data_IF_981313350377
#
_entry.id   IF_981313350377
#
_cell.length_a   1.000
_cell.length_b   1.000
_cell.length_c   1.000
_cell.angle_alpha   90.00
_cell.angle_beta   90.00
_cell.angle_gamma   90.00
#
_symmetry.space_group_name_H-M   'P 1'
#
loop_
_entity.id
_entity.type
_entity.pdbx_description
1 polymer ?
#
# COMPACT_ATOMS: atom_id res chain seq x y z
N UNK A 1 -17.35 8.96 16.94
CA UNK A 1 -17.65 8.00 16.38
C UNK A 1 -16.18 7.10 16.37
N UNK A 2 -16.18 6.07 16.75
CA UNK A 2 -14.82 5.55 16.54
C UNK A 2 -14.93 4.36 15.38
N UNK A 3 -14.45 4.93 14.42
CA UNK A 3 -14.35 4.06 13.47
C UNK A 3 -13.17 4.06 13.03
N UNK A 4 -13.05 2.55 13.10
CA UNK A 4 -11.80 1.82 12.53
C UNK A 4 -11.75 1.43 11.53
N UNK A 5 -11.32 2.37 10.50
CA UNK A 5 -10.85 1.87 8.64
C UNK A 5 -10.22 1.33 8.28
N UNK A 6 -9.62 0.62 7.42
CA UNK A 6 -8.18 0.51 6.76
C UNK A 6 -8.80 0.42 5.64
N UNK A 7 -8.01 0.89 4.76
CA UNK A 7 -7.75 1.57 3.17
C UNK A 7 -6.64 0.64 2.72
N UNK A 8 -6.94 -0.49 1.71
CA UNK A 8 -5.46 -1.29 1.04
C UNK A 8 -5.49 -0.76 -0.55
N UNK A 9 -4.47 -0.24 -0.68
CA UNK A 9 -4.31 0.22 -2.13
C UNK A 9 -3.28 -0.92 -2.85
N UNK A 10 -3.68 -1.55 -3.90
CA UNK A 10 -2.30 -2.67 -4.71
C UNK A 10 -2.86 -2.34 -5.86
N UNK A 11 -1.72 -2.75 -6.45
CA UNK A 11 -1.12 -2.59 -7.74
C UNK A 11 0.50 -2.72 -8.00
N UNK A 12 1.04 -2.92 -9.18
CA UNK A 12 2.18 -2.95 -9.83
C UNK A 12 3.30 -2.04 -9.57
N UNK A 13 4.57 -2.03 -9.21
CA UNK A 13 5.77 -1.06 -8.64
C UNK A 13 5.63 0.07 -9.48
N UNK A 14 5.34 1.29 -9.30
CA UNK A 14 5.00 2.48 -10.08
C UNK A 14 3.62 3.01 -10.61
N UNK A 15 2.87 2.17 -10.26
CA UNK A 15 1.17 2.29 -10.92
C UNK A 15 0.71 3.74 -10.11
N UNK A 16 1.58 4.57 -9.13
CA UNK A 16 1.05 5.50 -8.41
C UNK A 16 0.22 5.49 -7.25
N UNK A 17 0.64 4.12 -6.50
CA UNK A 17 -0.36 3.90 -5.27
C UNK A 17 0.49 4.78 -4.29
N UNK A 18 1.84 5.10 -4.01
CA UNK A 18 1.87 6.12 -2.99
C UNK A 18 1.21 7.81 -3.52
N UNK A 19 1.17 7.64 -4.78
CA UNK A 19 0.26 9.31 -4.62
C UNK A 19 -0.49 9.01 -4.46
N UNK A 20 -1.34 8.20 -4.67
CA UNK A 20 -3.16 8.11 -4.46
C UNK A 20 -3.03 8.19 -3.05
N UNK A 21 -2.26 7.69 -1.95
CA UNK A 21 -2.44 7.37 -0.51
C UNK A 21 -2.05 8.64 -0.03
N UNK A 22 -0.84 9.51 -0.50
CA UNK A 22 -0.87 10.84 -0.65
C UNK A 22 -2.20 11.86 -0.35
N UNK A 23 -2.26 11.43 -1.93
CA UNK A 23 -3.84 12.61 -2.07
C UNK A 23 -4.94 11.89 -1.00
N UNK A 24 -5.04 11.08 -0.99
CA UNK A 24 -5.91 10.32 0.02
C UNK A 24 -6.06 10.60 1.36
N UNK A 25 -4.52 10.42 1.69
CA UNK A 25 -4.86 11.12 3.35
C UNK A 25 -4.79 12.45 3.62
N UNK A 26 -4.09 13.35 2.41
CA UNK A 26 -4.44 14.70 2.22
C UNK A 26 -6.01 14.82 2.69
N UNK A 27 -6.67 14.44 1.71
CA UNK A 27 -7.99 14.66 1.53
C UNK A 27 -8.90 14.48 2.71
N UNK A 28 -8.45 12.99 3.18
CA UNK A 28 -9.26 12.84 4.41
C UNK A 28 -9.06 14.10 5.72
N UNK A 29 -7.89 14.08 5.71
CA UNK A 29 -8.06 15.57 6.85
C UNK A 29 -8.01 16.80 6.51
N UNK A 30 -8.19 17.30 4.97
CA UNK A 30 -9.20 18.49 4.97
C UNK A 30 -10.62 18.37 5.44
N UNK A 31 -10.90 16.70 5.46
CA UNK A 31 -12.27 16.54 5.73
C UNK A 31 -12.54 16.17 7.23
N UNK A 32 -11.37 16.46 8.14
CA UNK A 32 -11.42 16.34 9.82
C UNK A 32 -11.82 14.68 10.19
N UNK A 33 -11.56 14.13 8.72
CA UNK A 33 -10.93 12.31 8.75
C UNK A 33 -9.19 11.96 9.81
N UNK A 34 -9.39 11.54 10.66
CA UNK A 34 -7.97 11.49 11.48
C UNK A 34 -7.98 10.16 10.42
N UNK A 35 -6.58 10.56 9.66
CA UNK A 35 -5.97 9.48 9.01
C UNK A 35 -4.03 9.06 8.99
N UNK A 36 -3.59 7.83 8.60
CA UNK A 36 -2.39 7.88 8.63
C UNK A 36 -1.72 6.36 7.72
N UNK A 37 -1.01 6.65 6.76
CA UNK A 37 -0.35 5.97 6.37
C UNK A 37 0.71 4.95 6.83
N UNK A 38 0.49 3.52 6.82
CA UNK A 38 1.23 2.46 7.01
C UNK A 38 1.84 1.76 5.92
N UNK A 39 2.56 0.82 5.86
CA UNK A 39 4.07 0.46 4.92
C UNK A 39 4.24 -1.13 5.23
N UNK A 40 3.39 -2.47 5.06
CA UNK A 40 4.46 -3.48 4.87
C UNK A 40 6.36 -3.23 4.58
N UNK A 41 6.52 -2.67 3.81
CA UNK A 41 7.43 -2.24 3.28
C UNK A 41 8.70 -0.92 4.23
N UNK A 42 8.00 -0.76 5.45
CA UNK A 42 8.59 -0.04 6.35
C UNK A 42 8.78 -0.63 7.60
N UNK A 43 8.39 -1.77 7.66
CA UNK A 43 8.32 -2.90 9.03
C UNK A 43 9.83 -3.86 8.37
N UNK A 44 9.76 -4.21 7.22
CA UNK A 44 11.15 -4.95 5.87
C UNK A 44 12.41 -3.96 6.07
N UNK A 45 12.16 -2.74 5.71
CA UNK A 45 13.06 -1.61 6.26
C UNK A 45 14.16 -1.22 7.74
N UNK A 46 13.46 -1.53 8.55
CA UNK A 46 13.57 -1.25 10.00
C UNK A 46 14.47 -2.45 10.33
N UNK A 47 13.61 -3.89 9.80
CA UNK A 47 14.55 -5.30 10.44
C UNK A 47 15.68 -4.93 9.74
N UNK A 48 15.80 -4.25 8.40
CA UNK A 48 17.55 -4.67 7.86
C UNK A 48 17.98 -3.78 7.90
N UNK A 49 17.80 -2.25 8.53
CA UNK A 49 18.09 -1.07 8.77
C UNK A 49 19.99 -1.20 9.04
N UNK A 50 19.91 -1.80 10.16
CA UNK A 50 21.13 -2.12 10.51
C UNK A 50 22.36 -2.77 10.33
N UNK A 51 21.75 -3.89 9.57
CA UNK A 51 22.76 -4.72 8.43
C UNK A 51 22.92 -4.19 7.08
N UNK A 52 22.56 -3.01 6.78
CA UNK A 52 22.25 -2.69 5.28
C UNK A 52 23.63 -1.43 5.48
N UNK A 53 23.14 -0.67 7.10
CA UNK A 53 24.24 0.45 7.38
C UNK A 53 25.49 0.04 7.73
N UNK A 54 25.66 -1.00 8.66
CA UNK A 54 26.75 -1.92 8.86
C UNK A 54 27.61 -2.35 8.02
N UNK A 55 26.79 -3.04 6.80
CA UNK A 55 27.86 -3.90 5.46
C UNK A 55 28.18 -3.32 4.62
N UNK A 56 27.04 -1.92 4.40
CA UNK A 56 26.90 -1.52 2.90
C UNK A 56 27.09 0.26 3.09
N UNK A 57 26.84 0.97 4.42
CA UNK A 57 26.98 1.98 4.86
C UNK A 57 25.38 2.62 3.62
N UNK A 58 24.48 1.86 3.56
CA UNK A 58 23.09 2.69 2.69
C UNK A 58 22.20 1.64 3.96
N UNK A 59 21.28 3.09 3.80
CA UNK A 59 20.20 3.47 4.44
C UNK A 59 18.94 2.54 3.67
N UNK A 60 18.43 1.60 4.20
CA UNK A 60 16.94 1.23 3.35
C UNK A 60 16.00 2.54 3.09
N UNK A 61 16.10 3.61 4.31
CA UNK A 61 15.26 4.67 3.77
C UNK A 61 15.88 5.89 2.64
N UNK A 62 16.90 5.72 2.09
CA UNK A 62 17.74 6.65 1.02
C UNK A 62 16.70 6.91 0.12
N UNK A 63 16.83 8.22 -0.32
CA UNK A 63 16.12 8.81 -1.66
C UNK A 63 17.02 8.29 -2.71
N UNK A 64 18.34 8.24 -2.81
CA UNK A 64 19.21 8.29 -4.67
C UNK A 64 18.62 6.93 -4.51
N UNK A 65 18.29 6.96 -5.99
CA UNK A 65 18.17 5.60 -7.09
C UNK A 65 19.30 4.46 -7.34
N UNK A 66 20.48 5.02 -7.02
CA UNK A 66 21.34 4.50 -7.19
C UNK A 66 21.93 3.16 -5.94
N UNK A 67 21.76 3.95 -4.97
CA UNK A 67 21.72 3.47 -3.66
C UNK A 67 20.54 2.37 -3.37
N UNK A 68 19.25 2.62 -4.10
CA UNK A 68 18.17 1.90 -3.57
C UNK A 68 18.52 0.26 -4.25
N UNK A 69 18.77 0.79 -6.09
CA UNK A 69 19.02 -0.21 -6.87
C UNK A 69 20.01 -1.34 -6.27
N UNK A 70 20.90 -0.99 -5.43
CA UNK A 70 22.06 -2.07 -4.92
C UNK A 70 21.37 -2.66 -3.41
N UNK A 71 20.28 -2.50 -2.82
CA UNK A 71 19.85 -2.71 -1.96
C UNK A 71 18.75 -3.12 -1.69
N UNK A 72 18.17 -3.34 -3.08
CA UNK A 72 16.58 -3.78 -3.24
C UNK A 72 16.45 -4.87 -3.39
N UNK A 73 17.87 -5.84 -4.48
CA UNK A 73 17.92 -7.76 -4.29
C UNK A 73 17.78 -7.79 -3.02
N UNK A 74 18.57 -7.33 -2.07
CA UNK A 74 18.74 -8.26 -0.74
C UNK A 74 17.23 -7.60 -0.33
N UNK A 75 16.56 -6.38 0.48
CA UNK A 75 15.20 -6.61 0.79
C UNK A 75 14.38 -7.22 0.11
N UNK A 76 14.02 -7.87 -1.00
CA UNK A 76 13.02 -8.62 -1.79
C UNK A 76 13.75 -9.86 -1.29
N UNK A 77 15.08 -10.52 -1.07
CA UNK A 77 15.14 -11.85 -0.36
C UNK A 77 14.46 -12.12 0.62
N UNK A 78 15.22 -11.28 1.68
CA UNK A 78 14.71 -10.95 3.03
C UNK A 78 13.36 -11.16 3.19
N UNK A 79 12.52 -10.35 2.65
CA UNK A 79 11.31 -10.04 2.60
C UNK A 79 10.59 -11.41 2.07
N UNK A 80 11.02 -11.99 1.19
CA UNK A 80 10.11 -13.32 0.30
C UNK A 80 10.22 -14.13 1.32
N UNK A 81 11.90 -14.88 2.06
CA UNK A 81 11.98 -15.59 2.99
C UNK A 81 11.32 -15.27 4.11
N UNK A 82 11.04 -14.30 4.68
CA UNK A 82 9.98 -13.79 6.01
C UNK A 82 8.87 -14.11 5.53
N UNK A 83 8.40 -14.21 4.38
CA UNK A 83 7.17 -14.49 4.20
C UNK A 83 6.22 -15.95 3.85
N UNK A 84 7.65 -16.50 3.05
CA UNK A 84 7.63 -18.08 3.01
C UNK A 84 7.42 -18.85 4.42
N UNK A 85 8.52 -18.44 5.44
CA UNK A 85 8.62 -19.15 6.53
C UNK A 85 7.32 -18.90 7.05
N UNK A 86 6.65 -17.98 7.09
CA UNK A 86 5.33 -17.60 7.65
C UNK A 86 4.26 -17.47 7.27
N UNK A 87 4.05 -18.20 6.12
CA UNK A 87 3.07 -18.26 4.93
C UNK A 87 2.18 -17.23 4.94
N UNK A 88 3.21 -16.07 5.01
CA UNK A 88 2.34 -14.63 4.75
C UNK A 88 2.33 -13.99 5.44
N UNK A 89 2.10 -13.81 6.86
CA UNK A 89 1.36 -13.31 8.05
C UNK A 89 2.86 -12.12 8.94
N UNK A 90 4.05 -12.61 8.42
CA UNK A 90 5.19 -12.02 9.16
C UNK A 90 4.89 -10.21 9.21
N UNK A 91 4.62 -9.76 7.84
CA UNK A 91 4.74 -8.45 7.79
C UNK A 91 3.51 -8.06 8.13
N UNK A 92 2.39 -8.30 7.67
CA UNK A 92 1.23 -7.54 8.63
C UNK A 92 0.93 -7.58 10.15
N UNK A 93 1.80 -8.90 10.77
CA UNK A 93 2.01 -9.22 12.24
C UNK A 93 2.75 -8.28 12.68
N UNK A 94 4.02 -7.72 12.03
CA UNK A 94 4.79 -6.52 12.45
C UNK A 94 4.22 -5.08 12.58
N UNK A 95 2.97 -5.32 11.76
CA UNK A 95 2.87 -3.75 11.45
C UNK A 95 1.33 -3.17 12.39
N UNK A 96 0.64 -4.65 12.33
CA UNK A 96 -0.62 -4.65 13.07
C UNK A 96 -0.46 -3.58 14.68
N UNK A 97 0.33 -4.02 15.44
CA UNK A 97 0.00 -2.95 16.86
C UNK A 97 0.73 -1.92 16.50
N UNK A 98 1.06 -1.37 15.25
CA UNK A 98 1.38 0.33 14.89
C UNK A 98 -0.25 0.49 14.63
N UNK A 99 -0.96 -0.39 13.66
CA UNK A 99 -2.43 0.35 13.13
C UNK A 99 -3.28 -0.19 14.72
N UNK A 100 -3.08 -1.01 15.74
CA UNK A 100 -4.09 -1.07 16.99
C UNK A 100 -3.52 0.11 17.97
N UNK A 101 -2.39 0.60 17.83
CA UNK A 101 -2.37 1.65 18.60
C UNK A 101 -2.95 2.97 18.27
N UNK A 102 -2.65 3.47 16.85
CA UNK A 102 -3.36 4.67 16.25
C UNK A 102 -5.20 4.02 16.26
N UNK A 103 -5.25 3.16 16.09
CA UNK A 103 -6.85 3.57 16.56
C UNK A 103 -7.35 3.27 17.89
N UNK A 104 -6.64 3.00 18.85
CA UNK A 104 -6.81 3.01 20.18
C UNK A 104 -7.01 4.69 20.69
N UNK A 105 -6.76 5.60 20.04
CA UNK A 105 -6.88 7.52 20.51
C UNK A 105 -7.70 7.38 19.39
N UNK A 106 -9.00 7.21 19.76
CA UNK A 106 -10.26 7.52 18.96
C UNK A 106 -10.73 7.03 17.29
N UNK A 107 -9.96 6.01 16.95
CA UNK A 107 -10.37 5.79 15.69
C UNK A 107 -9.44 6.24 14.62
N UNK A 108 -10.22 6.14 13.25
CA UNK A 108 -9.15 6.79 12.08
C UNK A 108 -9.76 5.61 10.71
N UNK A 109 -8.78 6.15 10.11
CA UNK A 109 -8.87 6.02 8.51
C UNK A 109 -6.57 5.28 8.69
N UNK A 110 -6.63 4.27 8.60
CA UNK A 110 -5.24 3.39 7.78
C UNK A 110 -5.30 3.43 6.91
N UNK A 111 -4.31 3.47 5.61
CA UNK A 111 -4.22 3.70 4.43
C UNK A 111 -2.95 2.80 4.66
N UNK A 112 -3.24 1.78 4.09
CA UNK A 112 -1.87 0.87 3.38
C UNK A 112 -1.97 0.76 1.52
N UNK A 113 -0.39 1.47 1.30
CA UNK A 113 -0.30 1.58 -0.28
C UNK A 113 0.45 0.60 -0.43
N UNK A 114 0.93 -0.30 -0.04
CA UNK A 114 1.68 -1.25 -0.36
C UNK A 114 0.84 -2.77 -0.73
N UNK A 115 -0.21 -3.07 -0.70
CA UNK A 115 -0.87 -4.38 -0.47
C UNK A 115 -0.55 -5.06 -2.01
N UNK A 116 0.27 -6.30 -1.69
CA UNK A 116 0.73 -6.83 -2.81
C UNK A 116 0.32 -8.41 -3.23
N UNK A 117 -0.11 -9.27 -2.17
CA UNK A 117 -0.30 -10.73 -2.07
C UNK A 117 -1.65 -11.18 -1.28
N UNK A 118 -1.78 -12.05 -2.51
CA UNK A 118 -2.76 -13.14 -1.96
C UNK A 118 -2.25 -14.49 -2.20
N UNK A 119 -1.46 -15.27 -1.61
CA UNK A 119 -0.88 -16.50 -2.00
C UNK A 119 -0.86 -17.59 -1.22
N UNK A 120 -0.71 -16.94 0.13
CA UNK A 120 -1.58 -17.95 1.19
C UNK A 120 -3.43 -18.00 1.64
N UNK A 121 -3.19 -18.95 2.23
CA UNK A 121 -4.42 -19.09 2.81
C UNK A 121 -5.11 -17.69 3.39
N UNK A 122 -3.74 -17.16 4.18
CA UNK A 122 -4.41 -15.92 5.24
C UNK A 122 -3.09 -15.31 4.87
N UNK A 123 -3.22 -14.27 4.21
CA UNK A 123 -2.31 -12.95 3.29
C UNK A 123 -2.44 -11.51 3.91
N UNK A 124 -1.91 -10.71 3.04
CA UNK A 124 -2.32 -9.15 3.64
C UNK A 124 -3.80 -8.75 2.70
N UNK A 125 -4.24 -9.52 1.53
CA UNK A 125 -5.26 -9.33 1.48
C UNK A 125 -6.55 -9.49 2.92
N UNK A 126 -6.12 -10.71 3.15
CA UNK A 126 -7.23 -11.10 4.75
C UNK A 126 -6.81 -10.21 5.65
N UNK A 127 -5.82 -10.01 5.94
CA UNK A 127 -5.47 -8.93 6.79
C UNK A 127 -6.19 -8.00 6.64
N UNK A 128 -6.35 -7.02 5.43
CA UNK A 128 -7.64 -6.04 5.41
C UNK A 128 -9.01 -6.31 5.46
N UNK A 129 -9.02 -7.50 5.13
CA UNK A 129 -10.29 -7.90 5.03
C UNK A 129 -10.93 -8.12 6.35
N UNK A 130 -10.32 -8.50 7.82
CA UNK A 130 -10.57 -8.21 9.04
C UNK A 130 -11.22 -7.52 9.82
N UNK A 131 -10.56 -6.31 9.18
CA UNK A 131 -11.35 -5.25 9.88
C UNK A 131 -13.00 -4.75 9.55
N UNK A 132 -13.53 -4.53 10.45
CA UNK A 132 -15.21 -4.95 9.98
C UNK A 132 -15.67 -3.54 9.24
N UNK A 133 -14.37 -2.35 8.99
CA UNK A 133 -14.89 -1.67 8.24
C UNK A 133 -13.60 -1.60 7.18
N UNK A 134 -13.17 -1.96 6.13
CA UNK A 134 -12.40 -2.17 5.04
C UNK A 134 -12.74 -1.72 3.67
N UNK A 135 -11.45 -1.07 2.87
CA UNK A 135 -11.96 -0.56 1.55
C UNK A 135 -10.81 -1.24 0.57
N UNK A 136 -10.59 -1.36 -0.48
CA UNK A 136 -9.63 -1.89 -0.86
C UNK A 136 -10.09 -1.38 -2.51
N UNK A 137 -8.71 -0.83 -2.99
CA UNK A 137 -8.83 -0.30 -4.31
C UNK A 137 -7.14 -0.73 -5.35
N UNK A 138 -7.47 -0.61 -6.25
CA UNK A 138 -6.30 -1.55 -7.24
C UNK A 138 -5.86 -0.05 -8.18
N UNK A 139 -4.94 -0.05 -8.69
CA UNK A 139 -4.25 1.05 -9.20
C UNK A 139 -3.32 0.29 -10.20
N UNK A 140 -3.50 1.21 -11.59
CA UNK A 140 -3.24 1.04 -12.69
C UNK A 140 -2.09 2.25 -13.39
N UNK A 141 -1.70 1.85 -14.21
CA UNK A 141 -1.11 3.34 -15.08
C UNK A 141 -0.81 2.66 -16.46
N UNK A 142 -1.92 3.98 -17.40
CA UNK A 142 -1.57 3.92 -19.11
C UNK A 142 -0.32 4.15 -19.14
N UNK A 143 1.04 3.52 -20.20
CA UNK A 143 1.70 3.86 -20.45
C UNK A 143 1.60 4.66 -21.54
N UNK A 144 2.65 5.64 -22.33
CA UNK A 144 2.66 6.56 -23.87
C UNK A 144 1.92 5.96 -24.50
N UNK A 145 2.58 4.31 -25.12
CA UNK A 145 1.71 3.39 -25.94
C UNK A 145 0.39 3.18 -26.01
N UNK A 146 0.22 3.32 -24.93
CA UNK A 146 -1.53 3.03 -24.71
C UNK A 146 -1.41 1.70 -23.60
N UNK A 147 -0.17 0.60 -23.70
CA UNK A 147 -0.44 -0.30 -22.92
C UNK A 147 -0.40 -0.03 -21.14
N UNK A 148 -0.80 -0.99 -20.45
CA UNK A 148 -1.24 -1.05 -18.95
C UNK A 148 0.42 -1.28 -18.29
N UNK A 149 0.86 -0.22 -17.31
CA UNK A 149 2.40 -0.71 -16.27
C UNK A 149 2.37 -2.11 -16.08
N UNK A 150 3.34 -2.73 -15.80
CA UNK A 150 3.39 -4.45 -15.49
C UNK A 150 4.14 -4.56 -14.71
N UNK A 151 3.83 -5.72 -14.25
CA UNK A 151 4.97 -6.15 -12.82
C UNK A 151 6.30 -6.23 -13.07
N UNK A 152 6.70 -5.82 -12.05
CA UNK A 152 8.33 -5.51 -11.89
C UNK A 152 9.10 -6.95 -11.75
N UNK A 153 8.45 -8.16 -10.87
CA UNK A 153 8.53 -9.15 -10.79
C UNK A 153 7.58 -9.86 -10.65
N UNK A 154 7.82 -11.37 -10.94
CA UNK A 154 6.30 -12.42 -11.44
C UNK A 154 6.20 -12.59 -10.12
N UNK A 155 6.57 -12.47 -8.68
CA UNK A 155 5.97 -12.49 -7.48
C UNK A 155 4.64 -11.86 -7.20
N UNK A 156 4.46 -10.43 -8.15
CA UNK A 156 3.56 -9.65 -8.30
C UNK A 156 2.32 -9.94 -8.94
N UNK A 157 3.14 -10.30 -10.07
CA UNK A 157 1.90 -11.06 -11.46
C UNK A 157 0.73 -12.13 -11.00
N UNK A 158 1.21 -12.86 -10.15
CA UNK A 158 0.00 -14.08 -9.80
C UNK A 158 -0.65 -13.38 -8.63
N UNK A 159 -1.03 -12.21 -7.80
CA UNK A 159 -1.78 -11.89 -6.98
C UNK A 159 -2.54 -10.56 -7.70
N UNK A 160 -1.91 -9.98 -8.74
CA UNK A 160 -2.89 -8.93 -9.50
C UNK A 160 -4.30 -8.83 -10.03
N UNK A 161 -4.37 -9.90 -10.19
CA UNK A 161 -5.87 -10.49 -11.15
C UNK A 161 -6.84 -10.71 -9.91
N UNK A 162 -6.36 -11.30 -8.45
CA UNK A 162 -7.05 -11.83 -7.43
C UNK A 162 -7.93 -10.28 -7.05
N UNK A 163 -6.43 -9.44 -7.05
CA UNK A 163 -7.07 -8.12 -6.58
C UNK A 163 -7.90 -7.01 -7.45
N UNK A 164 -7.91 -7.00 -8.70
CA UNK A 164 -8.70 -6.34 -9.97
C UNK A 164 -10.06 -7.19 -9.30
N UNK A 165 -10.16 -8.41 -8.83
CA UNK A 165 -11.64 -9.10 -9.09
C UNK A 165 -12.31 -8.62 -8.00
N UNK A 166 -11.16 -8.53 -6.98
CA UNK A 166 -11.97 -8.27 -5.27
C UNK A 166 -11.71 -6.90 -4.93
N UNK A 167 -11.17 -6.02 -5.58
CA UNK A 167 -11.54 -4.27 -5.03
C UNK A 167 -12.63 -4.04 -4.94
N UNK A 168 -12.63 -2.66 -4.03
CA UNK A 168 -14.09 -1.90 -4.10
C UNK A 168 -13.81 -0.88 -5.17
N UNK A 169 -12.95 -0.61 -5.47
CA UNK A 169 -12.35 0.02 -6.73
C UNK A 169 -11.49 0.22 -7.98
N UNK A 170 -11.41 0.47 -9.09
CA UNK A 170 -10.19 0.65 -9.75
C UNK A 170 -9.70 2.07 -9.87
N UNK A 171 -8.53 2.29 -9.97
CA UNK A 171 -7.98 3.26 -10.75
C UNK A 171 -7.09 2.78 -11.64
N UNK A 172 -7.58 3.69 -12.41
CA UNK A 172 -6.29 4.00 -14.08
C UNK A 172 -5.92 5.22 -13.87
N UNK A 173 -4.46 5.30 -13.48
CA UNK A 173 -3.83 6.94 -13.90
C UNK A 173 -3.20 6.93 -15.62
N UNK A 174 -3.43 7.92 -16.20
CA UNK A 174 -3.05 8.76 -17.07
C UNK A 174 -1.92 8.46 -17.52
N UNK A 175 -1.02 8.99 -18.66
CA UNK A 175 0.48 8.98 -19.11
C UNK A 175 0.89 10.10 -18.53
N UNK A 176 0.41 10.92 -17.75
CA UNK A 176 1.02 12.37 -17.15
C UNK A 176 1.02 12.35 -15.58
N UNK A 177 2.22 13.38 -15.45
CA UNK A 177 2.16 13.36 -13.87
C UNK A 177 2.05 14.85 -13.40
N UNK A 178 1.59 15.46 -14.50
CA UNK A 178 0.63 16.92 -14.01
C UNK A 178 -0.20 16.78 -12.37
N UNK A 179 -0.13 17.17 -10.91
CA UNK A 179 -0.86 16.98 -9.97
C UNK A 179 -1.89 17.14 -9.79
N UNK A 180 -2.70 18.67 -10.85
CA UNK A 180 -3.70 18.71 -10.72
C UNK A 180 -4.54 17.77 -11.70
N UNK A 181 -4.11 17.28 -12.84
CA UNK A 181 -4.76 15.88 -13.43
C UNK A 181 -5.20 14.58 -12.74
N UNK A 182 -3.88 14.43 -11.83
CA UNK A 182 -3.99 13.37 -10.80
C UNK A 182 -5.09 13.50 -9.94
N UNK A 183 -5.08 14.65 -9.28
CA UNK A 183 -6.24 14.64 -8.21
C UNK A 183 -7.22 14.59 -8.93
N UNK A 184 -7.75 14.99 -10.10
CA UNK A 184 -9.14 14.86 -11.42
C UNK A 184 -8.62 13.62 -11.63
N UNK A 185 -8.31 12.42 -11.78
CA UNK A 185 -8.36 11.02 -12.21
C UNK A 185 -8.98 10.60 -10.59
N UNK A 186 -8.15 10.76 -9.86
CA UNK A 186 -8.36 10.11 -8.24
C UNK A 186 -9.73 10.58 -7.93
N UNK A 187 -10.60 11.39 -8.56
CA UNK A 187 -11.57 12.02 -7.71
C UNK A 187 -12.71 11.49 -7.69
N UNK A 188 -13.12 9.97 -8.43
CA UNK A 188 -13.57 8.99 -8.34
C UNK A 188 -13.70 7.83 -7.27
N UNK A 189 -12.50 7.98 -7.34
CA UNK A 189 -11.86 6.80 -6.39
C UNK A 189 -12.19 7.61 -4.94
N UNK A 190 -11.79 8.57 -4.76
CA UNK A 190 -11.75 9.52 -3.06
C UNK A 190 -12.91 9.94 -3.03
N UNK A 191 -14.24 9.69 -3.79
CA UNK A 191 -15.61 9.93 -3.28
C UNK A 191 -16.35 8.97 -3.22
N UNK A 192 -15.69 7.73 -3.79
CA UNK A 192 -16.17 6.27 -3.16
C UNK A 192 -16.05 5.79 -1.81
N UNK A 193 -14.52 6.46 -1.95
CA UNK A 193 -14.52 5.71 -0.38
C UNK A 193 -15.09 7.13 0.60
N UNK A 194 -15.32 8.20 0.60
CA UNK A 194 -15.77 9.14 1.59
C UNK A 194 -17.25 8.66 1.71
N UNK A 195 -18.13 8.11 0.84
CA UNK A 195 -18.91 7.83 0.42
C UNK A 195 -18.84 6.13 1.80
N UNK A 196 -18.68 5.62 0.86
CA UNK A 196 -18.30 4.45 2.09
C UNK A 196 -17.63 4.87 3.86
N UNK A 197 -16.95 5.64 3.61
CA UNK A 197 -16.78 6.04 4.96
C UNK A 197 -18.10 6.88 5.82
N UNK A 198 -18.59 7.68 5.11
CA UNK A 198 -20.03 7.58 5.54
C UNK A 198 -21.26 7.00 5.95
N UNK A 199 -21.19 6.52 5.18
CA UNK A 199 -22.18 5.18 5.35
C UNK A 199 -21.81 3.95 6.45
N UNK A 200 -20.55 4.22 7.30
CA UNK A 200 -20.54 3.42 8.28
C UNK A 200 -20.32 4.37 9.29
N UNK A 201 -20.76 5.56 9.37
CA UNK A 201 -21.51 6.43 10.50
C UNK A 201 -22.67 6.14 11.12
#
# INVERSE_FOLDING_TARGET
MNNKTVIGISGFARSGKDTLASLLNSKLNERGFRSKIFSFATALKLDMESFLVDKFGISPFTNESDLKSKIRPLLIAYGNAQRDSSKGTYWFNRLKPEIDSFFENNGGVAIIPDLRFKQYEFDEFDFIKSYSSNFIVTVSRQLKDGSMNKAAHSSEEGSFPFFVKNSDHDLIWGTHSDKSLLEQEAKQCIDSIFNFLNSKK
#
